data_IF_530819831981
#
_entry.id   IF_530819831981
#
_cell.length_a   1.000
_cell.length_b   1.000
_cell.length_c   1.000
_cell.angle_alpha   90.00
_cell.angle_beta   90.00
_cell.angle_gamma   90.00
#
_symmetry.space_group_name_H-M   'P 1'
#
loop_
_entity.id
_entity.type
_entity.pdbx_description
1 polymer ?
#
# COMPACT_ATOMS: atom_id res chain seq x y z
N UNK A 1 -5.54 -8.68 -3.79
CA UNK A 1 -6.45 -7.02 -3.59
C UNK A 1 -5.66 -6.94 -2.22
N UNK A 2 -5.30 -5.46 -2.35
CA UNK A 2 -4.92 -4.65 -1.10
C UNK A 2 -5.24 -3.39 -1.15
N UNK A 3 -6.74 -3.30 -0.11
CA UNK A 3 -7.02 -2.00 0.28
C UNK A 3 -6.52 -1.12 0.79
N UNK A 4 -6.50 0.67 0.53
CA UNK A 4 -6.41 1.63 1.06
C UNK A 4 -7.22 2.14 1.87
N UNK A 5 -6.97 1.48 3.23
CA UNK A 5 -8.48 1.81 4.36
C UNK A 5 -7.67 2.65 5.57
N UNK A 6 -8.34 3.61 6.33
CA UNK A 6 -7.83 3.86 7.75
C UNK A 6 -7.16 2.75 8.86
N UNK A 7 -8.49 2.13 8.51
CA UNK A 7 -8.54 0.65 9.72
C UNK A 7 -7.39 -0.51 9.45
N UNK A 8 -6.69 -0.29 8.64
CA UNK A 8 -5.66 -1.27 7.87
C UNK A 8 -4.46 -0.87 8.71
N UNK A 9 -3.37 -1.90 8.10
CA UNK A 9 -2.24 -2.03 9.54
C UNK A 9 -1.45 -0.58 8.67
N UNK A 10 -1.01 -0.05 9.79
CA UNK A 10 0.45 1.33 9.37
C UNK A 10 1.45 0.53 9.63
N UNK A 11 2.35 0.39 8.97
CA UNK A 11 3.48 -0.29 8.01
C UNK A 11 4.75 1.13 7.95
N UNK A 12 6.27 1.02 8.21
CA UNK A 12 6.91 1.70 7.38
C UNK A 12 7.56 0.90 6.13
N UNK A 13 8.19 2.37 5.40
CA UNK A 13 8.67 1.81 3.99
C UNK A 13 9.49 0.84 3.85
N UNK A 14 10.53 0.22 5.00
CA UNK A 14 11.38 -0.90 4.81
C UNK A 14 10.25 -2.35 5.02
N UNK A 15 9.16 -1.92 6.19
CA UNK A 15 8.21 -3.30 6.07
C UNK A 15 7.22 -3.27 4.94
N UNK A 16 6.56 -1.91 4.54
CA UNK A 16 6.44 -1.84 3.05
C UNK A 16 7.14 -2.61 1.51
N UNK A 17 8.25 -2.42 1.14
CA UNK A 17 9.16 -2.76 0.56
C UNK A 17 8.98 -4.19 0.51
N UNK A 18 9.15 -4.92 2.29
CA UNK A 18 9.34 -6.57 2.47
C UNK A 18 8.03 -7.11 2.10
N UNK A 19 7.13 -6.75 2.31
CA UNK A 19 5.57 -7.29 1.93
C UNK A 19 5.56 -7.64 0.65
N UNK A 20 5.88 -6.22 -0.62
CA UNK A 20 6.04 -6.36 -1.74
C UNK A 20 6.80 -7.66 -2.13
N UNK A 21 8.27 -7.42 -1.59
CA UNK A 21 9.00 -8.36 -1.97
C UNK A 21 8.07 -10.10 -1.61
N UNK A 22 7.72 -10.14 -0.81
CA UNK A 22 7.17 -11.16 -0.08
C UNK A 22 6.13 -11.82 -0.73
N UNK A 23 4.97 -11.42 -1.56
CA UNK A 23 3.94 -11.22 -2.66
C UNK A 23 5.13 -11.54 -3.96
N UNK A 24 5.74 -11.15 -4.11
CA UNK A 24 6.55 -11.42 -5.33
C UNK A 24 7.41 -12.87 -5.52
N UNK A 25 7.77 -12.75 -4.37
CA UNK A 25 8.38 -13.76 -4.17
C UNK A 25 7.89 -15.82 -4.04
N UNK A 26 6.33 -14.90 -3.18
CA UNK A 26 5.07 -16.16 -3.06
C UNK A 26 4.52 -16.45 -4.27
N UNK A 27 4.97 -16.22 -5.71
CA UNK A 27 4.58 -16.31 -6.69
C UNK A 27 3.38 -15.57 -7.21
N UNK A 28 3.36 -14.12 -6.48
CA UNK A 28 2.41 -13.80 -6.85
C UNK A 28 2.59 -12.60 -7.90
N UNK A 29 1.61 -13.19 -9.24
CA UNK A 29 2.47 -11.79 -10.60
C UNK A 29 1.89 -10.96 -10.60
N UNK A 30 0.25 -10.21 -10.06
CA UNK A 30 -0.57 -8.97 -10.09
C UNK A 30 -0.96 -8.56 -8.23
N UNK A 31 -0.67 -7.43 -8.19
CA UNK A 31 -1.20 -6.39 -7.37
C UNK A 31 -2.42 -5.88 -7.62
N UNK A 32 -3.33 -5.76 -7.03
CA UNK A 32 -4.06 -4.85 -7.20
C UNK A 32 -4.62 -3.78 -5.79
N UNK A 33 -3.82 -2.54 -5.82
CA UNK A 33 -4.67 -1.50 -5.00
C UNK A 33 -5.61 -0.69 -5.64
N UNK A 34 -6.48 -0.96 -4.12
CA UNK A 34 -8.16 -0.14 -4.49
C UNK A 34 -7.75 0.81 -3.30
N UNK A 35 -8.52 2.03 -4.08
CA UNK A 35 -8.38 2.81 -3.41
C UNK A 35 -10.21 3.76 -3.26
N UNK A 36 -10.85 3.82 -2.03
CA UNK A 36 -12.19 4.20 -2.19
C UNK A 36 -12.17 5.96 -2.64
N UNK A 37 -13.75 5.95 -2.93
CA UNK A 37 -14.15 7.61 -3.48
C UNK A 37 -14.79 7.97 -2.21
N UNK A 38 -15.55 9.33 -1.76
CA UNK A 38 -15.96 9.89 -0.79
C UNK A 38 -16.26 8.93 -0.11
N UNK A 39 -17.15 7.93 0.16
CA UNK A 39 -18.00 7.00 0.89
C UNK A 39 -16.68 5.82 0.99
N UNK A 40 -15.71 6.05 0.84
CA UNK A 40 -14.57 4.79 0.91
C UNK A 40 -14.70 3.50 0.33
N UNK A 41 -14.55 2.43 0.88
CA UNK A 41 -14.39 1.21 0.02
C UNK A 41 -15.77 0.31 1.00
N UNK A 42 -16.49 -0.33 -0.34
CA UNK A 42 -17.49 -1.02 0.29
C UNK A 42 -17.18 -2.47 1.42
N UNK A 43 -17.88 -2.76 2.84
CA UNK A 43 -17.71 -3.44 3.18
C UNK A 43 -17.22 -5.15 2.67
N UNK A 44 -18.27 -5.73 1.99
CA UNK A 44 -18.43 -6.56 1.17
C UNK A 44 -17.15 -6.78 0.01
N UNK A 45 -16.68 -5.54 -0.29
CA UNK A 45 -14.89 -5.30 -1.01
C UNK A 45 -13.74 -5.54 -0.12
N UNK A 46 -14.07 -4.93 1.00
CA UNK A 46 -12.71 -5.30 1.90
C UNK A 46 -12.85 -6.11 3.11
N UNK A 47 -14.09 -6.94 3.10
CA UNK A 47 -13.93 -8.66 3.40
C UNK A 47 -13.07 -9.57 2.27
N UNK A 48 -12.89 -9.13 0.97
CA UNK A 48 -12.07 -9.92 0.06
C UNK A 48 -10.89 -9.53 -0.43
N UNK A 49 -10.33 -8.26 0.83
CA UNK A 49 -8.87 -8.12 0.85
C UNK A 49 -8.03 -9.05 1.39
N UNK A 50 -6.83 -9.21 0.68
CA UNK A 50 -5.48 -10.25 1.39
C UNK A 50 -5.03 -9.40 2.36
N UNK A 51 -5.05 -8.39 2.02
CA UNK A 51 -4.40 -7.06 2.80
C UNK A 51 -5.02 -5.98 2.99
N UNK A 52 -5.21 -5.35 3.96
CA UNK A 52 -5.55 -3.96 4.24
C UNK A 52 -4.20 -3.08 4.76
N UNK A 53 -3.83 -1.67 3.70
CA UNK A 53 -2.88 -0.47 3.84
C UNK A 53 -3.36 0.43 4.50
N UNK A 54 -2.92 1.51 5.89
CA UNK A 54 -3.22 2.78 6.16
C UNK A 54 -2.01 3.68 6.25
N UNK A 55 -2.43 4.61 5.73
CA UNK A 55 -1.38 5.55 5.63
C UNK A 55 -1.20 6.09 6.90
N UNK A 56 -2.17 6.20 7.80
CA UNK A 56 -2.35 6.30 9.30
C UNK A 56 -4.06 6.61 9.51
N UNK A 57 -3.80 7.39 10.77
CA UNK A 57 -5.15 6.92 11.75
C UNK A 57 -6.22 8.49 10.96
N UNK A 58 -5.26 9.04 10.29
CA UNK A 58 -5.83 10.71 9.34
C UNK A 58 -6.55 10.31 8.11
N UNK A 59 -8.04 10.96 7.94
CA UNK A 59 -8.57 11.00 6.87
C UNK A 59 -7.80 11.42 5.47
N UNK A 60 -7.31 11.22 4.48
CA UNK A 60 -6.68 11.52 3.53
C UNK A 60 -7.56 11.32 2.10
N UNK A 61 -7.66 12.86 1.76
CA UNK A 61 -8.68 13.09 -0.18
C UNK A 61 -7.87 11.97 -0.66
N UNK A 62 -9.00 11.00 -1.64
CA UNK A 62 -8.36 10.09 -1.80
C UNK A 62 -7.58 9.76 -2.95
N UNK A 63 -7.46 11.41 -3.70
CA UNK A 63 -6.96 12.00 -4.80
C UNK A 63 -5.41 12.24 -4.29
N UNK A 64 -5.17 12.46 -3.26
CA UNK A 64 -3.54 12.58 -2.25
C UNK A 64 -3.13 11.12 -2.03
N UNK A 65 -4.10 10.34 -1.56
CA UNK A 65 -3.88 8.93 -1.13
C UNK A 65 -3.10 8.32 -2.83
N UNK A 66 -3.80 8.54 -3.72
CA UNK A 66 -3.64 7.91 -5.18
C UNK A 66 -2.19 8.51 -5.38
N UNK A 67 -1.48 9.78 -4.87
CA UNK A 67 0.03 9.85 -5.44
C UNK A 67 0.83 9.63 -4.16
N UNK A 68 0.31 9.43 -2.73
CA UNK A 68 0.92 8.47 -1.76
C UNK A 68 1.45 7.61 -1.87
N UNK A 69 0.53 6.26 -2.75
CA UNK A 69 0.69 5.19 -2.94
C UNK A 69 1.61 5.37 -4.13
N UNK A 70 1.47 5.72 -5.34
CA UNK A 70 2.96 5.92 -5.99
C UNK A 70 4.08 6.05 -5.79
N UNK A 71 4.18 7.07 -4.84
CA UNK A 71 5.72 7.59 -4.54
C UNK A 71 6.11 6.12 -3.16
N UNK A 72 4.83 5.59 -2.08
CA UNK A 72 5.98 5.04 -1.43
C UNK A 72 5.89 3.32 -2.44
N UNK A 73 5.12 3.14 -3.76
CA UNK A 73 5.52 1.79 -4.54
C UNK A 73 6.76 2.34 -5.00
N UNK A 74 7.52 3.78 -5.39
CA UNK A 74 8.34 3.91 -5.84
C UNK A 74 9.55 3.56 -4.54
N UNK A 75 9.22 4.19 -3.60
CA UNK A 75 10.31 3.91 -2.42
C UNK A 75 10.47 2.64 -2.48
N UNK A 76 9.33 1.81 -1.66
CA UNK A 76 9.69 0.18 -2.04
C UNK A 76 10.42 -0.49 -3.30
N UNK A 77 10.00 0.00 -4.12
CA UNK A 77 10.74 -0.59 -5.03
C UNK A 77 12.27 0.23 -5.72
N UNK A 78 12.52 1.11 -4.86
CA UNK A 78 13.83 1.97 -4.86
C UNK A 78 14.92 0.95 -3.69
N UNK A 79 13.76 0.59 -2.49
CA UNK A 79 14.49 -0.19 -1.39
C UNK A 79 15.28 -1.55 -1.66
N UNK A 80 14.33 -1.99 -2.32
CA UNK A 80 14.27 -2.96 -2.76
C UNK A 80 15.44 -3.59 -3.37
N UNK A 81 15.79 -2.75 -4.67
CA UNK A 81 16.65 -2.82 -5.21
C UNK A 81 17.93 -1.92 -4.67
N UNK A 82 17.99 -1.47 -3.48
CA UNK A 82 19.72 -0.67 -2.50
C UNK A 82 19.73 0.39 -3.53
N UNK A 83 18.84 1.10 -4.36
CA UNK A 83 19.21 2.46 -4.18
C UNK A 83 19.32 3.40 -3.34
N UNK A 84 19.89 4.44 -3.95
CA UNK A 84 20.63 5.49 -2.83
C UNK A 84 19.43 6.48 -2.33
N UNK A 85 18.03 6.38 -2.59
CA UNK A 85 16.98 6.91 -2.58
C UNK A 85 16.53 7.00 -1.08
N UNK A 86 16.73 6.15 -0.33
CA UNK A 86 16.49 5.33 1.14
C UNK A 86 18.01 6.03 1.56
N UNK A 87 18.11 7.49 1.62
CA UNK A 87 18.51 8.03 3.03
C UNK A 87 18.22 7.96 4.23
N UNK A 88 18.29 7.26 5.24
CA UNK A 88 17.98 7.24 6.93
C UNK A 88 18.45 8.40 7.14
#
# INVERSE_FOLDING_TARGET
ICTLDERGKVISSPEFSDLLIRWRDSGRSNVTFVIGGADGIAKSLREQADYSLSFGKMVWPHMLARVMLCEQLYRAASIAAKLPYHRA
#
